data_IF_477258386952
#
_entry.id   IF_477258386952
#
_cell.length_a   1.000
_cell.length_b   1.000
_cell.length_c   1.000
_cell.angle_alpha   90.00
_cell.angle_beta   90.00
_cell.angle_gamma   90.00
#
_symmetry.space_group_name_H-M   'P 1'
#
loop_
_entity.id
_entity.type
_entity.pdbx_description
1 polymer ?
#
# COMPACT_ATOMS: atom_id res chain seq x y z
N UNK A 1 13.94 -11.54 6.23
CA UNK A 1 14.78 -9.96 5.49
C UNK A 1 13.93 -9.36 5.93
N UNK A 2 13.54 -8.41 5.24
CA UNK A 2 12.62 -6.95 5.59
C UNK A 2 11.23 -7.46 5.40
N UNK A 3 10.96 -8.28 4.69
CA UNK A 3 9.72 -8.77 4.94
C UNK A 3 9.29 -10.04 5.88
N UNK A 4 10.37 -10.23 6.46
CA UNK A 4 10.21 -11.29 7.28
C UNK A 4 10.72 -12.97 7.15
N UNK A 5 10.06 -13.79 7.46
CA UNK A 5 10.10 -15.48 7.17
C UNK A 5 9.00 -16.10 6.97
N UNK A 6 7.56 -15.77 6.88
CA UNK A 6 7.22 -16.36 5.76
C UNK A 6 5.96 -17.40 6.50
N UNK A 7 6.26 -17.59 7.97
CA UNK A 7 6.15 -19.01 8.93
C UNK A 7 4.69 -18.52 8.99
N UNK A 8 3.77 -17.40 8.77
CA UNK A 8 2.24 -16.51 8.96
C UNK A 8 2.18 -16.45 10.26
N UNK A 9 3.45 -16.17 11.10
CA UNK A 9 3.42 -15.85 12.65
C UNK A 9 4.47 -14.22 12.87
N UNK A 10 3.36 -13.50 12.82
CA UNK A 10 4.13 -12.28 13.05
C UNK A 10 4.86 -11.90 14.21
N UNK A 11 4.89 -12.85 15.14
CA UNK A 11 6.28 -12.66 16.37
C UNK A 11 7.67 -12.92 15.79
N UNK A 12 7.48 -13.48 14.95
CA UNK A 12 8.78 -14.12 14.19
C UNK A 12 9.42 -13.43 13.01
N UNK A 13 9.13 -12.41 12.99
CA UNK A 13 9.42 -11.49 11.66
C UNK A 13 10.42 -10.19 11.55
N UNK A 14 10.54 -9.97 13.13
CA UNK A 14 11.35 -9.55 13.12
C UNK A 14 12.86 -9.70 13.38
N UNK A 15 13.48 -10.08 13.00
CA UNK A 15 15.41 -11.10 12.60
C UNK A 15 16.02 -10.55 11.94
N UNK A 16 17.38 -10.02 12.59
CA UNK A 16 18.52 -9.59 11.84
C UNK A 16 19.05 -10.12 11.15
N UNK A 17 19.15 -11.84 11.43
CA UNK A 17 19.77 -12.49 10.69
C UNK A 17 18.89 -14.26 10.52
N UNK A 18 19.31 -14.99 9.59
CA UNK A 18 18.24 -15.82 9.37
C UNK A 18 18.57 -17.01 11.17
N UNK A 19 19.75 -17.25 11.74
CA UNK A 19 19.64 -17.45 13.14
C UNK A 19 19.44 -16.47 14.29
N UNK A 20 19.16 -15.14 14.15
CA UNK A 20 19.11 -14.19 14.89
C UNK A 20 18.26 -14.17 16.04
N UNK A 21 17.83 -13.40 17.18
CA UNK A 21 17.19 -13.86 17.81
C UNK A 21 16.06 -12.55 17.58
N UNK A 22 14.71 -12.55 17.70
CA UNK A 22 13.53 -11.55 17.36
C UNK A 22 13.95 -10.45 18.67
N UNK A 23 14.10 -9.54 17.51
CA UNK A 23 14.45 -8.01 18.03
C UNK A 23 12.56 -7.05 17.61
N UNK A 24 12.93 -5.82 18.10
CA UNK A 24 12.15 -4.87 17.32
C UNK A 24 12.58 -4.93 16.19
N UNK A 25 11.49 -4.37 14.90
CA UNK A 25 11.46 -3.97 13.19
C UNK A 25 12.54 -3.02 13.10
N UNK A 26 12.49 -2.35 13.89
CA UNK A 26 13.36 -0.92 13.89
C UNK A 26 14.80 -1.09 14.50
N UNK A 27 15.09 -1.87 14.88
CA UNK A 27 16.22 -2.59 15.35
C UNK A 27 16.90 -3.70 14.22
N UNK A 28 16.29 -4.71 13.88
CA UNK A 28 16.54 -5.54 12.73
C UNK A 28 16.76 -4.61 11.45
N UNK A 29 16.29 -4.04 10.76
CA UNK A 29 15.89 -3.11 9.92
C UNK A 29 17.48 -2.61 9.15
N UNK A 30 18.29 -2.01 10.06
CA UNK A 30 19.75 -1.71 10.03
C UNK A 30 20.33 -3.08 9.06
N UNK A 31 20.67 -4.08 9.84
CA UNK A 31 20.93 -5.31 9.74
C UNK A 31 20.90 -6.00 8.07
N UNK A 32 19.92 -5.68 7.57
CA UNK A 32 19.33 -6.20 6.30
C UNK A 32 20.41 -5.17 5.07
N UNK A 33 20.90 -4.39 5.40
CA UNK A 33 21.42 -3.48 4.57
C UNK A 33 22.35 -4.02 3.40
N UNK A 34 22.28 -3.62 2.02
CA UNK A 34 23.10 -4.89 1.00
C UNK A 34 24.85 -4.00 1.30
N UNK A 35 25.76 -4.88 2.02
CA UNK A 35 27.02 -4.64 1.96
C UNK A 35 27.67 -3.93 0.50
N UNK A 36 28.54 -2.42 0.98
CA UNK A 36 29.18 -1.41 0.19
C UNK A 36 28.30 -0.81 -0.83
N UNK A 37 27.42 -0.65 -0.04
CA UNK A 37 26.25 0.04 -1.13
C UNK A 37 26.94 1.49 -0.55
N UNK A 38 27.40 2.81 -1.23
CA UNK A 38 28.29 4.41 -0.60
C UNK A 38 27.45 5.08 -0.50
N UNK A 39 25.48 5.00 -0.75
CA UNK A 39 25.11 6.22 -0.50
C UNK A 39 23.28 5.66 0.18
N UNK A 40 23.78 4.45 1.04
CA UNK A 40 23.05 3.79 2.31
C UNK A 40 23.39 3.67 3.35
N UNK A 41 23.78 5.32 3.92
CA UNK A 41 24.00 5.83 4.89
C UNK A 41 22.84 5.39 5.83
N UNK A 42 22.95 4.63 6.86
CA UNK A 42 21.69 3.70 7.62
C UNK A 42 20.82 5.08 8.64
N UNK A 43 19.76 4.60 9.23
CA UNK A 43 18.90 5.45 9.89
C UNK A 43 19.71 5.98 11.00
N UNK A 44 20.22 7.37 11.28
CA UNK A 44 20.74 7.74 12.18
C UNK A 44 20.24 7.01 13.65
N UNK A 45 21.83 7.17 14.47
CA UNK A 45 21.57 6.33 15.73
C UNK A 45 20.31 7.10 16.58
N UNK A 46 18.94 6.00 16.81
CA UNK A 46 17.81 6.75 17.66
C UNK A 46 18.76 7.25 19.16
N UNK A 47 18.25 8.49 19.39
CA UNK A 47 19.07 9.43 20.65
C UNK A 47 18.77 8.16 21.33
N UNK A 48 19.94 8.21 22.82
CA UNK A 48 19.74 7.19 23.85
C UNK A 48 19.15 8.35 24.98
N UNK A 49 18.82 9.56 24.34
CA UNK A 49 18.14 10.64 25.66
C UNK A 49 16.94 9.65 26.45
N UNK A 50 17.27 9.53 27.76
CA UNK A 50 16.28 9.33 28.50
C UNK A 50 15.52 10.28 29.08
N UNK A 51 15.63 11.41 28.85
CA UNK A 51 14.25 12.30 28.05
C UNK A 51 12.46 12.00 28.14
N UNK A 52 11.87 11.68 28.89
CA UNK A 52 10.49 11.62 28.74
C UNK A 52 10.37 12.53 27.58
N UNK A 53 10.77 12.13 26.17
CA UNK A 53 9.75 12.73 25.08
C UNK A 53 8.26 12.96 25.94
N UNK A 54 7.42 14.19 25.72
CA UNK A 54 6.34 13.95 25.91
C UNK A 54 5.32 13.27 25.15
N UNK A 55 5.01 12.10 25.29
CA UNK A 55 4.29 11.16 24.89
C UNK A 55 3.67 11.44 23.69
N UNK A 56 4.36 11.38 22.27
CA UNK A 56 3.95 12.24 20.96
C UNK A 56 2.24 12.52 21.03
N UNK A 57 2.34 13.78 21.02
CA UNK A 57 0.35 13.71 21.42
C UNK A 57 0.02 13.21 19.73
N UNK A 58 -1.36 12.47 20.47
CA UNK A 58 -1.89 11.30 19.39
C UNK A 58 -2.25 11.81 18.34
N UNK A 59 -1.50 11.11 17.26
CA UNK A 59 -1.92 11.73 15.89
C UNK A 59 -3.71 11.73 15.63
N UNK A 60 -3.42 13.36 14.72
CA UNK A 60 -5.02 13.29 14.86
C UNK A 60 -5.74 12.95 13.98
N UNK A 61 -7.08 12.51 14.17
CA UNK A 61 -7.78 11.74 13.23
C UNK A 61 -7.97 12.33 11.84
N UNK A 62 -7.44 11.83 10.56
CA UNK A 62 -7.90 12.49 9.32
C UNK A 62 -9.04 11.84 8.37
N UNK A 63 -9.88 12.49 7.95
CA UNK A 63 -10.94 12.40 7.33
C UNK A 63 -10.69 11.08 6.09
N UNK A 64 -9.36 11.42 5.56
CA UNK A 64 -8.85 10.70 4.60
C UNK A 64 -8.64 9.51 4.95
N UNK A 65 -7.94 9.35 5.99
CA UNK A 65 -7.64 7.82 6.40
C UNK A 65 -8.46 7.22 6.80
N UNK A 66 -9.79 7.83 7.52
CA UNK A 66 -11.10 7.55 8.02
C UNK A 66 -11.51 6.76 7.16
N UNK A 67 -11.56 7.19 6.28
CA UNK A 67 -12.29 6.61 4.47
C UNK A 67 -11.91 4.83 4.74
N UNK A 68 -10.48 4.56 4.77
CA UNK A 68 -10.26 2.97 5.20
C UNK A 68 -11.36 2.21 6.09
N UNK A 69 -11.40 3.00 6.98
CA UNK A 69 -12.54 2.46 8.36
C UNK A 69 -13.94 2.54 7.72
N UNK A 70 -14.35 3.46 6.35
CA UNK A 70 -15.73 3.51 6.50
C UNK A 70 -16.42 3.12 5.68
N UNK A 71 -17.84 3.15 5.39
CA UNK A 71 -18.77 2.10 4.26
C UNK A 71 -18.45 2.41 3.00
N UNK A 72 -17.03 3.09 2.53
CA UNK A 72 -16.73 3.02 1.41
C UNK A 72 -15.98 2.04 0.88
N UNK A 73 -15.31 1.29 2.32
CA UNK A 73 -14.86 -0.16 1.47
C UNK A 73 -14.91 -1.42 2.73
N UNK A 74 -16.50 -0.98 3.08
CA UNK A 74 -16.70 -1.94 4.25
C UNK A 74 -16.84 -3.79 3.06
N UNK A 75 -17.15 -3.35 2.11
CA UNK A 75 -17.07 -4.71 1.12
C UNK A 75 -15.78 -5.43 1.17
N UNK A 76 -14.95 -4.91 1.61
CA UNK A 76 -13.56 -5.51 1.59
C UNK A 76 -13.18 -5.68 2.89
N UNK A 77 -13.37 -5.32 4.09
CA UNK A 77 -12.94 -5.70 5.23
C UNK A 77 -13.17 -6.88 5.65
N UNK A 78 -13.98 -8.27 5.64
CA UNK A 78 -13.86 -9.46 5.01
C UNK A 78 -12.60 -10.03 4.95
N UNK A 79 -11.86 -9.43 3.64
CA UNK A 79 -11.14 -10.16 2.54
C UNK A 79 -9.61 -9.27 3.65
N UNK A 80 -9.59 -7.89 3.61
CA UNK A 80 -8.79 -7.37 4.37
C UNK A 80 -8.44 -6.38 5.51
N UNK A 81 -7.87 -6.75 6.13
CA UNK A 81 -8.37 -6.39 7.74
C UNK A 81 -7.69 -4.81 7.36
N UNK A 82 -8.75 -3.74 7.93
CA UNK A 82 -8.81 -2.07 7.61
C UNK A 82 -7.29 -1.75 8.28
N UNK A 83 -7.33 -2.19 10.03
CA UNK A 83 -6.45 -1.49 10.64
C UNK A 83 -5.05 -0.83 10.51
N UNK A 84 -4.10 -2.01 10.07
CA UNK A 84 -2.90 -1.60 9.48
C UNK A 84 -2.39 -0.55 8.58
N UNK A 85 -3.57 -0.58 7.33
CA UNK A 85 -3.77 0.87 6.42
C UNK A 85 -4.20 2.37 6.80
N UNK A 86 -5.36 2.06 7.96
CA UNK A 86 -5.27 3.13 8.48
C UNK A 86 -4.16 3.72 9.35
N UNK A 87 -3.80 2.75 10.28
CA UNK A 87 -3.00 2.97 11.02
C UNK A 87 -1.29 3.66 10.12
N UNK A 88 -0.98 3.23 9.23
CA UNK A 88 0.13 4.03 8.34
C UNK A 88 -0.27 4.82 7.84
N UNK A 89 -1.66 5.18 7.22
CA UNK A 89 -2.17 6.25 6.91
C UNK A 89 -1.40 7.70 7.74
N UNK A 90 -2.24 7.08 8.93
CA UNK A 90 -2.31 8.37 9.87
C UNK A 90 -0.72 8.57 10.34
N UNK A 91 0.07 7.51 10.33
CA UNK A 91 1.60 7.91 10.56
C UNK A 91 2.07 8.74 9.51
N UNK A 92 1.60 8.32 8.01
CA UNK A 92 2.16 9.34 6.57
C UNK A 92 1.93 10.86 7.26
N UNK A 93 0.62 10.81 7.62
CA UNK A 93 0.13 12.45 7.82
C UNK A 93 1.04 13.14 8.68
N UNK A 94 1.42 12.48 10.27
CA UNK A 94 1.71 13.07 11.63
C UNK A 94 2.87 13.07 10.86
N UNK A 95 4.02 11.96 10.02
CA UNK A 95 5.17 12.90 9.75
C UNK A 95 5.36 13.62 8.76
N UNK A 96 3.94 14.46 8.02
CA UNK A 96 4.29 15.29 7.49
C UNK A 96 4.38 14.89 5.89
N UNK A 97 4.22 13.80 5.74
CA UNK A 97 4.75 13.53 4.46
C UNK A 97 3.64 13.92 3.64
N UNK A 98 3.57 14.26 2.17
CA UNK A 98 2.72 14.65 0.79
C UNK A 98 1.82 14.09 0.54
N UNK A 99 0.84 14.21 0.47
CA UNK A 99 -0.90 13.91 0.02
C UNK A 99 -0.58 13.02 -0.99
N UNK A 100 1.07 12.67 -1.89
CA UNK A 100 0.64 11.99 -2.80
C UNK A 100 1.26 10.67 -2.24
N UNK A 101 1.88 10.44 -0.71
CA UNK A 101 2.04 9.57 -0.17
C UNK A 101 0.75 8.80 0.51
N UNK A 102 0.11 9.48 0.94
CA UNK A 102 -1.14 9.37 1.49
C UNK A 102 -2.34 8.71 0.65
N UNK A 103 -2.79 9.54 -0.43
CA UNK A 103 -3.12 8.64 -1.71
C UNK A 103 -2.83 7.58 -2.08
N UNK A 104 -1.72 7.38 -2.14
CA UNK A 104 -0.79 5.70 -2.73
C UNK A 104 -0.98 4.85 -1.64
N UNK A 105 -1.43 5.33 -0.27
CA UNK A 105 -1.13 4.41 0.75
C UNK A 105 -3.24 4.04 0.67
N UNK A 106 -4.23 5.01 0.47
CA UNK A 106 -5.21 4.23 -0.28
C UNK A 106 -5.22 3.76 -1.71
N UNK A 107 -5.14 3.70 -2.52
CA UNK A 107 -4.59 3.32 -3.50
C UNK A 107 -4.05 1.87 -3.28
N UNK A 108 -3.05 1.62 -2.68
CA UNK A 108 -2.88 0.44 -2.49
C UNK A 108 -3.95 -0.87 -1.72
N UNK A 109 -4.60 0.36 -0.85
CA UNK A 109 -5.67 -0.62 0.21
C UNK A 109 -7.27 -0.88 -1.26
N UNK A 110 -7.17 -0.24 -1.87
CA UNK A 110 -8.00 -0.31 -2.89
C UNK A 110 -7.97 -1.24 -4.13
N UNK A 111 -6.61 -1.04 -3.91
CA UNK A 111 -5.59 -2.41 -4.96
C UNK A 111 -5.78 -3.61 -4.44
N UNK A 112 -5.61 -3.90 -3.55
CA UNK A 112 -5.89 -5.53 -2.46
C UNK A 112 -7.02 -5.61 -2.69
N UNK A 113 -8.05 -4.71 -2.50
CA UNK A 113 -9.49 -5.08 -2.31
C UNK A 113 -9.86 -5.70 -4.01
N UNK A 114 -9.40 -5.11 -4.92
CA UNK A 114 -9.94 -5.33 -6.36
C UNK A 114 -8.79 -6.76 -6.52
N UNK A 115 -7.93 -6.65 -6.06
CA UNK A 115 -7.40 -8.14 -5.77
C UNK A 115 -8.36 -9.20 -5.40
N UNK A 116 -9.37 -9.21 -4.15
CA UNK A 116 -10.28 -10.37 -4.25
C UNK A 116 -11.39 -9.82 -4.53
N UNK A 117 -11.47 -9.36 -5.91
CA UNK A 117 -12.67 -9.26 -6.98
C UNK A 117 -13.81 -8.23 -6.08
N UNK A 118 -13.36 -7.39 -5.16
CA UNK A 118 -13.61 -5.78 -4.36
C UNK A 118 -13.50 -5.00 -5.08
N UNK A 119 -14.43 -4.03 -6.13
CA UNK A 119 -14.18 -2.82 -6.99
C UNK A 119 -14.59 -1.78 -5.92
N UNK A 120 -13.60 -0.57 -5.69
CA UNK A 120 -13.92 0.16 -4.39
C UNK A 120 -13.51 1.65 -5.33
N UNK A 121 -14.64 2.39 -5.87
CA UNK A 121 -14.20 3.63 -6.36
C UNK A 121 -14.29 5.09 -5.42
N UNK A 122 -13.00 4.71 -4.76
CA UNK A 122 -12.70 5.31 -3.36
C UNK A 122 -12.36 6.83 -4.09
N UNK A 123 -11.65 7.87 -5.27
CA UNK A 123 -11.37 8.77 -5.56
C UNK A 123 -12.41 9.81 -5.39
N UNK A 124 -13.62 9.10 -5.74
CA UNK A 124 -14.89 10.47 -5.54
C UNK A 124 -14.65 10.59 -3.72
N UNK A 125 -14.44 10.11 -2.91
CA UNK A 125 -14.86 10.53 -1.63
C UNK A 125 -14.05 11.08 -0.84
N UNK A 126 -12.98 11.76 -1.70
CA UNK A 126 -11.21 12.63 -1.12
C UNK A 126 -11.74 14.00 -1.54
N UNK A 127 -12.64 14.41 -2.22
CA UNK A 127 -13.05 15.83 -2.34
C UNK A 127 -11.95 16.44 -3.52
N UNK A 128 -11.58 15.53 -3.89
CA UNK A 128 -10.08 16.06 -5.29
C UNK A 128 -8.78 16.12 -4.71
N UNK A 129 -8.51 15.76 -3.49
CA UNK A 129 -7.67 15.25 -3.05
C UNK A 129 -6.40 14.65 -3.63
N UNK A 130 -7.26 13.45 -3.68
CA UNK A 130 -6.33 11.79 -4.41
C UNK A 130 -7.18 12.31 -5.90
N UNK A 131 -7.29 13.17 -6.56
CA UNK A 131 -7.67 13.30 -8.25
C UNK A 131 -6.63 12.41 -9.29
N UNK A 132 -7.00 11.65 -9.81
CA UNK A 132 -6.50 10.74 -10.98
C UNK A 132 -6.41 11.13 -12.58
N UNK A 133 -5.86 11.76 -12.95
CA UNK A 133 -6.22 12.11 -14.59
C UNK A 133 -5.13 11.65 -15.32
N UNK A 134 -6.07 11.19 -16.54
CA UNK A 134 -6.12 10.58 -17.94
C UNK A 134 -5.53 11.01 -18.62
N UNK A 135 -4.77 10.94 -19.83
CA UNK A 135 -4.36 11.10 -21.04
C UNK A 135 -5.75 11.63 -21.92
N UNK A 136 -5.59 11.97 -22.77
CA UNK A 136 -6.98 13.10 -23.30
C UNK A 136 -7.60 11.38 -24.07
N UNK A 137 -6.91 10.59 -24.86
CA UNK A 137 -7.52 9.82 -25.32
C UNK A 137 -8.15 8.70 -24.59
N UNK A 138 -8.32 8.85 -23.16
CA UNK A 138 -8.69 7.77 -21.81
C UNK A 138 -9.39 8.31 -21.16
N UNK A 139 -10.04 6.90 -20.30
CA UNK A 139 -10.74 7.59 -19.38
C UNK A 139 -10.75 6.54 -18.10
N UNK A 140 -10.81 8.11 -17.35
CA UNK A 140 -10.20 6.45 -15.70
C UNK A 140 -11.32 5.75 -15.46
N UNK A 141 -10.99 4.92 -14.93
CA UNK A 141 -12.03 4.11 -14.44
C UNK A 141 -11.22 3.77 -12.79
N UNK A 142 -11.90 3.50 -11.92
CA UNK A 142 -11.86 2.94 -10.59
C UNK A 142 -11.71 1.24 -10.47
N UNK A 143 -12.20 0.76 -11.20
CA UNK A 143 -12.34 -0.60 -11.53
C UNK A 143 -12.62 -1.13 -13.00
N UNK A 144 -11.27 -0.96 -14.06
CA UNK A 144 -11.24 -1.26 -15.08
C UNK A 144 -10.75 -2.87 -15.30
N UNK A 145 -10.40 -3.49 -16.62
CA UNK A 145 -10.35 -4.46 -16.71
C UNK A 145 -8.59 -4.84 -16.59
N UNK A 146 -8.07 -6.13 -15.49
CA UNK A 146 -6.88 -6.05 -15.61
C UNK A 146 -5.87 -6.56 -16.86
N UNK A 147 -6.70 -7.09 -17.90
CA UNK A 147 -6.12 -7.34 -18.51
C UNK A 147 -7.17 -7.30 -19.92
N UNK A 148 -6.83 -5.61 -20.97
CA UNK A 148 -7.63 -5.36 -21.61
C UNK A 148 -7.35 -5.76 -22.55
N UNK A 149 -8.19 -5.80 -24.28
CA UNK A 149 -8.03 -5.95 -24.88
C UNK A 149 -6.92 -5.25 -25.99
N UNK A 150 -6.73 -5.67 -26.94
CA UNK A 150 -5.63 -5.07 -27.67
C UNK A 150 -5.70 -5.88 -29.24
N UNK A 151 -5.73 -5.16 -29.88
CA UNK A 151 -5.09 -5.73 -31.49
C UNK A 151 -4.92 -6.26 -32.08
N UNK A 152 -3.20 -6.29 -31.36
CA UNK A 152 -1.85 -7.14 -31.96
C UNK A 152 -1.74 -8.09 -31.09
N UNK A 153 -2.67 -9.27 -31.16
CA UNK A 153 -2.34 -10.86 -30.57
C UNK A 153 -3.53 -11.77 -31.15
N UNK A 154 -3.19 -12.17 -32.49
CA UNK A 154 -4.30 -13.43 -32.47
C UNK A 154 -3.66 -15.05 -32.11
N UNK A 155 -3.52 -15.30 -30.94
CA UNK A 155 -3.14 -16.16 -30.46
C UNK A 155 -3.62 -16.08 -28.67
N UNK A 156 -4.57 -17.73 -28.41
CA UNK A 156 -5.15 -18.08 -27.25
C UNK A 156 -4.38 -18.00 -25.98
N UNK A 157 -3.20 -17.08 -26.00
CA UNK A 157 -2.05 -16.88 -25.12
C UNK A 157 -2.80 -15.87 -24.12
N UNK A 158 -3.47 -14.55 -24.69
CA UNK A 158 -3.88 -13.85 -23.60
C UNK A 158 -4.84 -13.79 -22.66
N UNK A 159 -5.22 -15.44 -22.59
CA UNK A 159 -5.97 -15.90 -21.34
C UNK A 159 -4.84 -16.55 -20.45
N UNK A 160 -3.84 -16.93 -20.81
CA UNK A 160 -2.59 -17.25 -20.28
C UNK A 160 -1.62 -16.92 -19.50
N UNK A 161 -2.26 -15.21 -19.92
CA UNK A 161 -0.89 -14.31 -19.36
C UNK A 161 -1.60 -14.00 -17.52
N UNK A 162 -3.10 -14.86 -17.43
CA UNK A 162 -3.49 -13.70 -16.21
C UNK A 162 -2.38 -14.59 -15.13
N UNK A 163 -1.86 -13.12 -14.55
CA UNK A 163 -1.11 -13.76 -13.38
C UNK A 163 -2.75 -14.02 -12.20
N UNK A 164 -2.78 -15.20 -12.05
CA UNK A 164 -3.88 -15.72 -11.47
C UNK A 164 -4.41 -15.08 -9.88
N UNK A 165 -3.42 -14.30 -9.39
CA UNK A 165 -2.93 -13.68 -8.33
C UNK A 165 -3.93 -11.88 -8.22
N UNK A 166 -3.72 -12.01 -9.39
CA UNK A 166 -4.27 -10.36 -10.08
C UNK A 166 -5.67 -10.34 -10.04
N UNK A 167 -6.66 -9.85 -9.56
CA UNK A 167 -8.15 -9.69 -9.40
C UNK A 167 -8.53 -9.01 -11.10
N UNK A 168 -10.01 -9.63 -10.68
CA UNK A 168 -10.43 -9.13 -12.02
C UNK A 168 -10.51 -7.61 -12.22
N UNK A 169 -9.87 -7.15 -11.38
CA UNK A 169 -10.13 -5.29 -11.55
C UNK A 169 -9.25 -4.88 -11.40
N UNK A 170 -8.35 -3.72 -12.20
CA UNK A 170 -7.38 -2.72 -11.46
C UNK A 170 -7.57 -1.22 -11.49
N UNK A 171 -7.41 -0.33 -10.92
CA UNK A 171 -7.44 1.25 -11.43
C UNK A 171 -6.66 1.34 -12.59
N UNK A 172 -7.66 2.64 -13.31
CA UNK A 172 -6.31 2.99 -14.35
C UNK A 172 -7.17 3.91 -15.51
N UNK A 173 -6.25 3.99 -16.52
CA UNK A 173 -6.44 4.60 -17.82
C UNK A 173 -6.83 3.84 -18.80
N UNK A 174 -8.52 3.43 -19.19
CA UNK A 174 -8.55 2.65 -20.19
C UNK A 174 -9.26 3.14 -21.33
N UNK A 175 -9.38 2.65 -22.55
CA UNK A 175 -9.59 3.44 -23.67
C UNK A 175 -11.61 3.94 -23.56
N UNK A 176 -11.98 4.79 -23.52
CA UNK A 176 -13.69 4.38 -24.10
C UNK A 176 -14.22 3.62 -25.04
N UNK A 177 -15.57 2.99 -24.28
CA UNK A 177 -16.01 2.33 -25.66
C UNK A 177 -16.17 2.59 -27.02
N UNK A 178 -15.70 1.37 -28.05
CA UNK A 178 -15.73 1.31 -29.18
C UNK A 178 -14.58 1.45 -29.83
#
# INVERSE_FOLDING_TARGET
GQCGTCTNDQKDECRPSLEGAITSCSDMAPHWKVPNQPSCQGAPPTSTSVVPSPSPAPCPPSPICELILSKVFQSCHDVIPPLPFYEGCLFDICHGMGWEVVCSGLELYASLCAAHGRCIPWRSQTNNTCSFTCPANKVYQPCGPTNPYYCYGNDDLSTSLTLQEAGPFTEGCFCPEG
#
